data_IF_881177432117
#
_entry.id   IF_881177432117
#
_cell.length_a   1.000
_cell.length_b   1.000
_cell.length_c   1.000
_cell.angle_alpha   90.00
_cell.angle_beta   90.00
_cell.angle_gamma   90.00
#
_symmetry.space_group_name_H-M   'P 1'
#
loop_
_entity.id
_entity.type
_entity.pdbx_description
1 polymer ?
#
# COMPACT_ATOMS: atom_id res chain seq x y z
N UNK A 1 -34.45 17.51 -19.98
CA UNK A 1 -33.63 17.28 -20.19
C UNK A 1 -32.16 16.97 -18.74
N UNK A 2 -31.78 15.94 -18.39
CA UNK A 2 -31.62 15.93 -17.09
C UNK A 2 -30.28 16.53 -17.00
N UNK A 3 -29.55 17.15 -15.98
CA UNK A 3 -28.43 17.79 -15.99
C UNK A 3 -27.82 16.90 -15.25
N UNK A 4 -26.36 16.67 -15.76
CA UNK A 4 -25.36 15.55 -15.24
C UNK A 4 -24.90 16.20 -13.78
N UNK A 5 -25.28 16.01 -13.05
CA UNK A 5 -24.62 16.30 -11.52
C UNK A 5 -23.45 16.21 -11.32
N UNK A 6 -22.49 17.02 -11.60
CA UNK A 6 -21.08 16.97 -11.22
C UNK A 6 -21.01 16.18 -10.23
N UNK A 7 -19.81 15.20 -10.09
CA UNK A 7 -19.51 14.91 -8.72
C UNK A 7 -18.54 15.53 -7.79
N UNK A 8 -18.56 16.40 -6.83
CA UNK A 8 -17.81 16.99 -6.11
C UNK A 8 -17.29 16.38 -5.60
N UNK A 9 -15.39 16.67 -5.54
CA UNK A 9 -14.66 15.58 -4.76
C UNK A 9 -15.09 15.98 -3.21
N UNK A 10 -15.74 16.78 -2.97
CA UNK A 10 -15.63 16.79 -1.23
C UNK A 10 -17.05 16.00 -0.84
N UNK A 11 -17.45 15.17 -2.00
CA UNK A 11 -18.53 14.31 -1.07
C UNK A 11 -18.06 12.55 -0.70
N UNK A 12 -16.09 13.08 -0.96
CA UNK A 12 -15.37 11.61 -0.91
C UNK A 12 -14.55 11.53 0.12
N UNK A 13 -15.16 11.12 1.24
CA UNK A 13 -15.12 10.50 2.60
C UNK A 13 -13.20 9.25 2.72
N UNK A 14 -12.28 9.85 3.07
CA UNK A 14 -11.28 8.82 3.49
C UNK A 14 -11.10 8.15 4.85
N UNK A 15 -11.60 6.88 4.94
CA UNK A 15 -11.60 6.84 6.51
C UNK A 15 -11.50 5.40 6.10
N UNK A 16 -10.80 4.62 7.69
CA UNK A 16 -10.59 3.29 7.77
C UNK A 16 -11.91 2.40 7.12
N UNK A 17 -11.72 1.57 6.40
CA UNK A 17 -12.72 0.41 6.29
C UNK A 17 -13.03 -0.16 7.56
N UNK A 18 -14.44 -0.25 7.94
CA UNK A 18 -15.32 -1.16 9.16
C UNK A 18 -14.69 -2.86 8.43
N UNK A 19 -14.74 -3.71 9.26
CA UNK A 19 -14.59 -4.99 9.05
C UNK A 19 -15.84 -5.62 8.02
N UNK A 20 -16.71 -5.49 8.15
CA UNK A 20 -17.80 -5.92 7.23
C UNK A 20 -17.89 -5.35 5.79
N UNK A 21 -16.83 -4.79 5.78
CA UNK A 21 -16.68 -3.94 4.00
C UNK A 21 -15.15 -4.35 3.89
N UNK A 22 -14.83 -5.94 4.53
CA UNK A 22 -13.76 -6.13 4.07
C UNK A 22 -13.73 -6.97 2.35
N UNK A 23 -14.70 -7.77 2.22
CA UNK A 23 -15.32 -8.41 1.32
C UNK A 23 -15.48 -7.59 0.21
N UNK A 24 -16.04 -6.03 0.29
CA UNK A 24 -16.04 -5.55 -0.62
C UNK A 24 -14.80 -4.74 -1.01
N UNK A 25 -14.24 -4.34 -0.27
CA UNK A 25 -12.33 -3.68 -0.46
C UNK A 25 -11.68 -4.75 -1.13
N UNK A 26 -11.73 -6.37 -0.67
CA UNK A 26 -11.14 -7.23 -1.49
C UNK A 26 -11.37 -7.62 -2.92
N UNK A 27 -12.96 -7.22 -3.17
CA UNK A 27 -13.52 -7.40 -4.57
C UNK A 27 -13.00 -6.43 -5.53
N UNK A 28 -13.06 -5.59 -4.99
CA UNK A 28 -12.82 -4.10 -5.64
C UNK A 28 -11.02 -4.08 -6.04
N UNK A 29 -10.19 -4.85 -4.65
CA UNK A 29 -8.53 -4.34 -5.46
C UNK A 29 -8.81 -5.82 -6.46
N UNK A 30 -9.43 -6.52 -6.20
CA UNK A 30 -9.42 -8.06 -7.67
C UNK A 30 -9.60 -7.27 -9.03
N UNK A 31 -10.90 -6.03 -8.67
CA UNK A 31 -11.21 -5.66 -9.99
C UNK A 31 -10.18 -4.70 -10.93
N UNK A 32 -9.56 -3.82 -9.52
CA UNK A 32 -8.35 -2.89 -10.05
C UNK A 32 -7.38 -3.25 -10.49
N UNK A 33 -6.84 -4.61 -10.14
CA UNK A 33 -5.80 -5.49 -10.33
C UNK A 33 -5.80 -6.03 -11.90
N UNK A 34 -7.03 -6.78 -11.91
CA UNK A 34 -7.19 -7.75 -12.86
C UNK A 34 -8.16 -6.39 -14.31
N UNK A 35 -8.28 -5.29 -14.00
CA UNK A 35 -8.91 -4.83 -15.06
C UNK A 35 -7.85 -4.30 -16.47
N UNK A 36 -6.55 -4.12 -16.45
CA UNK A 36 -5.40 -3.39 -16.88
C UNK A 36 -4.21 -4.39 -16.63
N UNK A 37 -4.09 -5.47 -16.20
CA UNK A 37 -2.92 -6.22 -16.35
C UNK A 37 -3.21 -7.78 -15.57
N UNK A 38 -2.50 -8.35 -16.56
CA UNK A 38 -2.63 -9.77 -16.21
C UNK A 38 -1.97 -10.31 -14.69
N UNK A 39 -2.15 -10.87 -13.98
CA UNK A 39 -1.85 -11.36 -12.67
C UNK A 39 -1.91 -12.68 -12.46
N UNK A 40 -1.26 -12.84 -11.36
CA UNK A 40 -0.77 -14.35 -11.31
C UNK A 40 -2.60 -15.21 -10.68
N UNK A 41 -2.83 -16.49 -10.15
CA UNK A 41 -4.01 -16.33 -9.32
C UNK A 41 -3.33 -16.78 -8.19
N UNK A 42 -2.30 -16.91 -7.46
CA UNK A 42 -1.43 -16.55 -6.43
C UNK A 42 -1.94 -15.52 -5.64
N UNK A 43 -1.41 -13.92 -6.72
CA UNK A 43 -1.85 -12.25 -6.44
C UNK A 43 -3.18 -12.30 -6.17
N UNK A 44 -4.13 -12.83 -6.79
CA UNK A 44 -5.54 -12.59 -7.03
C UNK A 44 -5.69 -12.93 -5.78
N UNK A 45 -5.73 -14.56 -5.22
CA UNK A 45 -5.77 -14.91 -4.14
C UNK A 45 -5.39 -13.72 -2.64
N UNK A 46 -4.41 -13.58 -2.83
CA UNK A 46 -3.60 -12.64 -1.81
C UNK A 46 -4.54 -11.10 -1.44
N UNK A 47 -5.30 -10.93 -2.71
CA UNK A 47 -6.09 -9.21 -2.62
C UNK A 47 -7.05 -10.09 -2.39
N UNK A 48 -7.93 -11.34 -2.11
CA UNK A 48 -9.28 -11.64 -1.77
C UNK A 48 -8.93 -11.46 0.24
N UNK A 49 -7.47 -12.26 0.35
CA UNK A 49 -6.71 -12.31 2.13
C UNK A 49 -6.77 -11.40 2.62
N UNK A 50 -7.17 -10.20 2.20
CA UNK A 50 -6.99 -8.80 2.51
C UNK A 50 -7.17 -8.35 4.35
N UNK A 51 -7.76 -8.97 4.72
CA UNK A 51 -8.64 -9.32 5.83
C UNK A 51 -8.00 -10.11 6.85
N UNK A 52 -6.78 -10.85 6.73
CA UNK A 52 -5.78 -11.40 7.63
C UNK A 52 -4.72 -10.23 8.09
N UNK A 53 -4.74 -9.39 7.11
CA UNK A 53 -3.39 -8.46 6.83
C UNK A 53 -4.26 -7.25 7.98
N UNK A 54 -5.17 -7.24 8.23
CA UNK A 54 -5.29 -6.13 9.59
C UNK A 54 -4.44 -6.40 10.99
N UNK A 55 -4.11 -6.87 11.42
CA UNK A 55 -3.11 -7.13 12.48
C UNK A 55 -1.66 -5.94 12.09
N UNK A 56 -1.57 -6.01 10.87
CA UNK A 56 -0.12 -5.49 10.17
C UNK A 56 -0.74 -4.13 9.72
N UNK A 57 -1.86 -4.16 9.07
CA UNK A 57 -2.23 -3.43 8.00
C UNK A 57 -3.38 -2.29 8.61
N UNK A 58 -3.31 -1.60 8.51
CA UNK A 58 -4.58 -0.56 8.32
C UNK A 58 -5.48 -0.60 6.93
N UNK A 59 -6.70 -0.72 6.95
CA UNK A 59 -7.18 -0.71 5.22
C UNK A 59 -7.75 0.83 5.39
N UNK A 60 -6.97 1.72 4.27
CA UNK A 60 -7.60 2.82 4.01
C UNK A 60 -9.27 2.96 2.86
N UNK A 61 -10.44 3.74 3.02
CA UNK A 61 -11.17 3.12 1.80
C UNK A 61 -11.53 5.42 1.92
N UNK A 62 -12.02 5.04 0.31
CA UNK A 62 -12.06 6.45 -0.23
C UNK A 62 -13.60 5.97 -0.91
N UNK A 63 -14.23 6.24 -0.14
CA UNK A 63 -16.29 6.06 -0.01
C UNK A 63 -16.83 7.02 -0.02
N UNK A 64 -17.58 7.37 -1.22
CA UNK A 64 -18.89 8.56 -1.90
C UNK A 64 -20.41 7.35 -1.34
N UNK A 65 -21.18 8.51 -0.42
CA UNK A 65 -22.92 7.78 -0.48
C UNK A 65 -22.40 6.21 0.40
N UNK A 66 -21.62 5.86 0.86
CA UNK A 66 -21.89 4.56 1.14
C UNK A 66 -20.98 3.75 0.40
N UNK A 67 -20.60 3.78 -0.79
CA UNK A 67 -20.15 3.01 -1.70
C UNK A 67 -18.75 2.96 -1.65
N UNK A 68 -17.95 2.29 -2.16
CA UNK A 68 -16.43 1.84 -1.73
C UNK A 68 -15.93 2.51 -3.68
N UNK A 69 -15.00 3.53 -3.52
CA UNK A 69 -14.59 3.57 -4.61
C UNK A 69 -13.23 3.47 -4.59
N UNK A 70 -12.14 3.13 -3.48
CA UNK A 70 -11.05 3.04 -3.87
C UNK A 70 -10.22 2.68 -2.18
N UNK A 71 -9.28 1.83 -2.50
CA UNK A 71 -8.70 1.59 -1.37
C UNK A 71 -7.26 1.73 -0.96
N UNK A 72 -6.79 1.82 0.13
CA UNK A 72 -4.86 1.56 0.74
C UNK A 72 -4.58 1.13 1.55
N UNK A 73 -3.57 0.47 2.06
CA UNK A 73 -3.25 -0.34 3.00
C UNK A 73 -1.79 0.59 3.40
N UNK A 74 -2.29 0.48 4.22
CA UNK A 74 -0.36 1.54 5.30
C UNK A 74 -0.61 0.79 6.45
N UNK A 75 0.70 0.42 6.87
CA UNK A 75 1.17 -0.78 8.23
C UNK A 75 0.58 0.00 9.34
N UNK A 76 -0.21 -0.97 10.35
CA UNK A 76 -0.49 -0.64 11.76
C UNK A 76 0.67 0.29 12.69
N UNK A 77 0.31 0.94 13.71
CA UNK A 77 1.38 1.53 14.61
C UNK A 77 1.98 0.26 15.08
N UNK A 78 3.21 0.90 15.14
CA UNK A 78 4.04 -0.30 15.48
C UNK A 78 4.62 -1.29 14.43
N UNK A 79 3.94 -1.65 14.11
CA UNK A 79 4.32 -2.93 12.88
C UNK A 79 5.73 -2.18 11.94
N UNK A 80 6.42 -3.66 12.21
CA UNK A 80 8.04 -3.54 11.85
C UNK A 80 7.88 -4.33 10.67
N UNK A 81 8.20 -3.98 9.21
CA UNK A 81 8.42 -4.51 8.32
C UNK A 81 10.13 -5.48 8.10
N UNK A 82 9.51 -6.59 7.85
CA UNK A 82 10.50 -7.58 7.48
C UNK A 82 11.29 -7.09 6.46
N UNK A 83 12.20 -7.89 6.14
CA UNK A 83 12.95 -7.74 5.24
C UNK A 83 12.15 -9.03 3.80
N UNK A 84 11.94 -8.36 2.95
CA UNK A 84 11.05 -9.21 1.74
C UNK A 84 11.97 -9.89 0.94
N UNK A 85 12.06 -11.34 0.50
CA UNK A 85 12.83 -12.11 -0.21
C UNK A 85 12.24 -11.95 -1.64
N UNK A 86 12.79 -11.91 -2.97
CA UNK A 86 12.12 -11.94 -3.89
C UNK A 86 11.95 -13.68 -4.54
N UNK A 87 11.57 -13.52 -5.52
CA UNK A 87 11.25 -14.75 -6.62
C UNK A 87 12.65 -15.47 -7.05
N UNK A 88 13.70 -14.25 -7.21
CA UNK A 88 15.42 -14.91 -7.24
C UNK A 88 16.15 -15.01 -5.59
N UNK A 89 15.33 -15.13 -4.67
CA UNK A 89 15.62 -16.00 -3.41
C UNK A 89 17.01 -14.59 -2.42
N UNK A 90 16.60 -13.33 -3.36
CA UNK A 90 17.49 -11.86 -2.87
C UNK A 90 16.35 -11.10 -1.69
N UNK A 91 17.03 -11.20 -0.80
CA UNK A 91 16.62 -10.13 -0.09
C UNK A 91 16.46 -8.87 0.18
N UNK A 92 15.29 -8.19 0.08
CA UNK A 92 15.01 -6.60 0.34
C UNK A 92 15.06 -6.16 1.68
N UNK A 93 16.22 -5.07 1.94
CA UNK A 93 16.73 -4.95 2.89
C UNK A 93 14.78 -3.57 3.32
N UNK A 94 14.40 -4.13 4.81
CA UNK A 94 13.42 -3.29 5.61
C UNK A 94 14.22 -1.95 5.43
N UNK A 95 13.08 -0.97 5.36
CA UNK A 95 13.81 0.74 5.26
C UNK A 95 12.85 1.02 6.93
N UNK A 96 13.04 0.93 8.10
CA UNK A 96 12.84 1.32 9.25
C UNK A 96 12.15 2.73 9.60
N UNK A 97 12.68 3.71 8.83
CA UNK A 97 12.45 5.03 8.88
C UNK A 97 11.22 5.25 7.77
N UNK A 98 10.89 4.03 7.42
CA UNK A 98 9.84 4.56 6.45
C UNK A 98 8.72 4.13 6.24
N UNK A 99 7.96 4.72 6.23
CA UNK A 99 6.08 4.14 6.16
C UNK A 99 5.92 3.57 4.98
N UNK A 100 6.48 2.07 4.22
CA UNK A 100 5.97 1.92 3.07
C UNK A 100 4.68 1.42 2.94
N UNK A 101 3.83 1.58 1.96
CA UNK A 101 2.07 1.70 1.86
C UNK A 101 2.29 0.59 0.94
N UNK A 102 1.40 -0.66 0.96
CA UNK A 102 1.03 -1.54 0.17
C UNK A 102 -0.79 -1.16 -0.48
N UNK A 103 -0.39 -2.05 -1.72
CA UNK A 103 -1.74 -2.28 -2.32
C UNK A 103 -2.46 -0.55 -2.33
N UNK A 104 -2.47 -0.02 -3.76
CA UNK A 104 -3.44 0.86 -3.37
C UNK A 104 -4.65 0.67 -5.39
N UNK A 105 -6.11 0.77 -5.25
CA UNK A 105 -6.90 0.55 -6.25
C UNK A 105 -7.74 1.76 -5.88
N UNK A 106 -8.27 1.83 -7.51
CA UNK A 106 -9.35 2.65 -7.63
C UNK A 106 -10.53 1.58 -8.34
N UNK A 107 -11.69 1.76 -7.89
CA UNK A 107 -12.50 0.89 -8.74
C UNK A 107 -12.58 1.39 -10.42
N UNK A 108 -12.80 0.40 -11.10
CA UNK A 108 -12.44 0.99 -12.71
C UNK A 108 -13.61 1.83 -13.11
N UNK A 109 -14.60 1.91 -12.76
CA UNK A 109 -15.59 2.88 -13.10
C UNK A 109 -15.43 4.44 -12.30
N UNK A 110 -14.78 4.45 -10.87
CA UNK A 110 -14.37 5.72 -10.48
C UNK A 110 -12.89 5.98 -11.05
N UNK A 111 -12.15 5.86 -11.86
CA UNK A 111 -11.16 6.40 -12.46
C UNK A 111 -11.35 7.59 -13.07
N UNK A 112 -10.25 8.28 -13.02
CA UNK A 112 -10.26 10.09 -13.58
C UNK A 112 -10.46 11.02 -12.82
N UNK A 113 -11.19 10.52 -11.22
CA UNK A 113 -12.05 11.65 -10.13
C UNK A 113 -10.94 11.47 -9.24
N UNK A 114 -9.16 11.42 -9.72
CA UNK A 114 -8.35 11.73 -8.52
C UNK A 114 -8.33 11.09 -7.08
N UNK A 115 -9.38 9.72 -7.23
CA UNK A 115 -9.58 8.89 -6.01
C UNK A 115 -8.18 8.22 -5.18
N UNK A 116 -6.96 8.03 -6.01
CA UNK A 116 -5.70 7.41 -5.98
C UNK A 116 -4.69 7.99 -5.54
N UNK A 117 -4.97 9.73 -5.49
CA UNK A 117 -4.04 11.11 -5.49
C UNK A 117 -4.55 10.88 -3.85
N UNK A 118 -6.23 11.23 -3.51
CA UNK A 118 -7.13 11.15 -2.08
C UNK A 118 -6.22 10.36 -0.94
N UNK A 119 -6.24 8.80 -1.94
CA UNK A 119 -6.21 8.00 -1.20
C UNK A 119 -4.27 7.91 -0.21
N UNK A 120 -3.49 8.27 -1.06
CA UNK A 120 -1.89 8.75 -1.19
C UNK A 120 -2.05 9.74 -0.17
N UNK A 121 -2.82 11.07 -0.56
CA UNK A 121 -2.38 12.14 0.43
C UNK A 121 -2.62 11.49 1.77
N UNK A 122 -3.79 10.71 2.46
CA UNK A 122 -4.29 10.30 3.41
C UNK A 122 -2.66 9.48 4.11
N UNK A 123 -2.40 8.86 3.17
CA UNK A 123 -1.17 8.08 3.59
C UNK A 123 -0.24 8.87 4.09
N UNK A 124 0.04 9.93 3.64
CA UNK A 124 1.18 10.75 3.68
C UNK A 124 0.41 11.58 5.05
N UNK A 125 -0.47 12.05 4.94
CA UNK A 125 -0.74 12.41 6.68
C UNK A 125 -0.67 11.08 7.94
N UNK A 126 -1.02 9.86 7.43
CA UNK A 126 -0.88 9.05 8.52
C UNK A 126 0.61 8.58 8.97
N UNK A 127 1.48 9.13 7.58
CA UNK A 127 2.60 9.10 8.08
C UNK A 127 3.64 10.08 8.84
N UNK A 128 2.85 11.72 8.39
CA UNK A 128 3.24 12.90 9.28
C UNK A 128 3.09 12.70 10.41
N UNK A 129 1.59 12.12 10.84
CA UNK A 129 0.63 12.18 12.44
C UNK A 129 1.59 11.05 13.03
N UNK A 130 2.65 10.25 12.83
CA UNK A 130 3.11 9.16 13.39
C UNK A 130 4.72 9.85 13.55
N UNK A 131 4.93 10.91 12.83
CA UNK A 131 6.54 11.12 12.69
C UNK A 131 7.10 10.68 11.65
N UNK A 132 7.09 9.87 10.95
CA UNK A 132 7.88 9.15 9.75
C UNK A 132 8.20 10.02 9.13
N UNK A 133 9.27 10.01 8.28
CA UNK A 133 10.08 10.87 7.91
C UNK A 133 10.18 10.43 6.32
N UNK A 134 9.92 9.47 5.61
CA UNK A 134 9.70 9.49 4.55
C UNK A 134 8.69 7.97 4.14
N UNK A 135 8.42 8.12 2.91
CA UNK A 135 6.89 7.09 2.80
C UNK A 135 7.82 6.60 2.06
N UNK A 136 7.30 4.87 1.23
CA UNK A 136 7.64 4.26 -0.29
C UNK A 136 6.53 3.59 -0.60
N UNK A 137 6.96 3.05 -1.85
CA UNK A 137 5.65 2.32 -2.66
C UNK A 137 6.82 1.51 -3.47
N UNK A 138 6.50 -0.19 -3.75
CA UNK A 138 6.60 -0.27 -4.76
C UNK A 138 5.56 -0.73 -5.76
N UNK A 139 5.90 -0.55 -6.80
CA UNK A 139 5.31 -0.63 -8.39
C UNK A 139 5.74 -1.26 -9.72
N UNK A 140 4.32 -1.83 -9.93
CA UNK A 140 5.41 -3.07 -11.10
C UNK A 140 5.10 -1.99 -12.60
N UNK A 141 6.69 -2.30 -13.72
CA UNK A 141 6.89 -1.48 -14.42
C UNK A 141 5.55 -0.94 -15.18
N UNK A 142 4.54 -1.39 -15.34
CA UNK A 142 3.60 -1.49 -16.48
C UNK A 142 2.59 -0.77 -15.91
N UNK A 143 2.45 0.06 -14.50
CA UNK A 143 1.48 1.07 -14.05
C UNK A 143 1.75 1.96 -13.97
N UNK A 144 2.35 2.75 -15.23
CA UNK A 144 2.61 3.94 -15.66
C UNK A 144 1.48 5.45 -15.22
N UNK A 145 0.81 5.19 -15.34
CA UNK A 145 -0.79 5.67 -14.59
C UNK A 145 -0.35 6.28 -13.11
N UNK A 146 0.00 4.86 -12.76
CA UNK A 146 0.61 5.32 -11.22
C UNK A 146 1.74 6.11 -10.73
N UNK A 147 2.73 5.79 -11.69
CA UNK A 147 3.36 6.35 -11.55
C UNK A 147 4.02 8.03 -11.97
N UNK A 148 2.92 8.72 -12.82
CA UNK A 148 2.75 9.76 -13.56
C UNK A 148 1.75 10.29 -11.85
N UNK A 149 0.94 9.78 -11.51
CA UNK A 149 0.59 10.02 -10.00
C UNK A 149 1.48 10.66 -8.68
N UNK A 150 2.59 9.40 -8.61
CA UNK A 150 3.50 9.38 -7.82
C UNK A 150 4.14 10.57 -8.00
N UNK A 151 4.81 10.65 -9.22
CA UNK A 151 5.33 12.41 -9.51
C UNK A 151 5.09 13.42 -9.23
N UNK A 152 3.92 13.75 -9.95
CA UNK A 152 2.88 14.74 -9.60
C UNK A 152 2.68 15.05 -8.02
N UNK A 153 2.64 13.68 -7.45
CA UNK A 153 2.54 14.13 -5.72
C UNK A 153 3.99 14.70 -5.17
N UNK A 154 4.93 14.50 -6.03
CA UNK A 154 6.44 14.43 -5.48
C UNK A 154 7.09 13.88 -5.08
N UNK A 155 6.67 12.24 -5.25
CA UNK A 155 7.46 11.15 -5.47
C UNK A 155 8.60 11.22 -6.04
N UNK A 156 10.06 10.59 -5.78
CA UNK A 156 10.68 10.77 -6.75
C UNK A 156 11.09 8.77 -6.94
N UNK A 157 11.83 8.30 -7.70
CA UNK A 157 11.85 7.07 -8.67
C UNK A 157 13.33 6.72 -7.81
N UNK A 158 13.54 5.50 -7.18
CA UNK A 158 14.99 5.52 -6.29
C UNK A 158 15.79 3.86 -7.13
N UNK A 159 15.55 4.09 -8.15
CA UNK A 159 16.38 2.88 -9.39
C UNK A 159 17.69 2.17 -8.73
N UNK A 160 18.54 2.72 -7.55
CA UNK A 160 19.43 1.61 -6.83
C UNK A 160 18.46 1.02 -5.76
N UNK A 161 17.37 1.16 -5.69
CA UNK A 161 16.38 0.28 -4.33
C UNK A 161 15.86 -0.98 -5.55
N UNK A 162 15.66 -0.78 -6.40
CA UNK A 162 15.29 -1.63 -7.67
C UNK A 162 15.61 -3.47 -7.82
N UNK A 163 15.64 -4.29 -6.23
CA UNK A 163 16.39 -4.95 -6.62
C UNK A 163 15.34 -6.28 -6.08
N UNK A 164 13.72 -5.74 -5.59
CA UNK A 164 13.01 -6.76 -5.39
C UNK A 164 12.41 -7.46 -6.87
N UNK A 165 12.10 -8.97 -6.72
CA UNK A 165 11.36 -9.72 -8.15
C UNK A 165 10.45 -10.03 -7.48
N UNK A 166 9.32 -10.05 -7.88
CA UNK A 166 8.25 -10.75 -7.73
C UNK A 166 7.71 -11.88 -8.57
N UNK A 167 6.74 -12.36 -8.36
CA UNK A 167 5.95 -14.03 -8.85
C UNK A 167 5.89 -13.45 -10.73
N UNK A 168 6.56 -14.15 -11.12
CA UNK A 168 6.86 -13.94 -13.20
C UNK A 168 8.23 -13.39 -13.36
N UNK A 169 9.13 -13.08 -12.23
CA UNK A 169 10.46 -12.48 -12.78
C UNK A 169 10.03 -11.10 -13.00
N UNK A 170 9.09 -10.65 -12.17
CA UNK A 170 9.12 -9.17 -12.82
C UNK A 170 9.64 -8.04 -11.43
N UNK A 171 10.79 -7.78 -12.06
CA UNK A 171 11.41 -6.20 -10.91
C UNK A 171 10.33 -5.15 -10.54
N UNK A 172 10.54 -5.16 -9.57
CA UNK A 172 9.45 -3.54 -9.15
C UNK A 172 10.10 -2.60 -9.22
N UNK A 173 9.76 -1.13 -9.51
CA UNK A 173 10.15 -0.16 -9.25
C UNK A 173 9.86 0.55 -7.65
N UNK A 174 10.74 1.37 -7.20
CA UNK A 174 10.80 1.70 -5.81
C UNK A 174 10.04 3.84 -6.18
N UNK A 175 9.51 4.22 -5.53
CA UNK A 175 9.48 5.36 -5.00
C UNK A 175 9.21 5.70 -4.01
N UNK A 176 9.66 6.65 -3.72
CA UNK A 176 9.92 7.56 -2.30
C UNK A 176 9.18 8.82 -2.37
N UNK A 177 8.58 9.53 -1.08
CA UNK A 177 8.25 10.84 -1.02
C UNK A 177 9.15 11.05 0.78
N UNK A 178 10.07 12.15 0.49
CA UNK A 178 10.30 12.88 1.67
C UNK A 178 9.54 14.06 2.43
N UNK A 179 9.20 13.61 4.04
CA UNK A 179 8.00 14.46 4.40
C UNK A 179 9.12 15.32 5.14
N UNK A 180 8.77 17.04 4.49
CA UNK A 180 9.29 18.09 4.51
C UNK A 180 9.39 18.31 6.30
N UNK A 181 10.17 18.32 7.11
CA UNK A 181 10.61 19.00 8.23
C UNK A 181 9.52 19.74 9.11
N UNK A 182 8.64 20.70 8.36
CA UNK A 182 7.90 21.81 8.57
C UNK A 182 6.34 20.87 8.45
N UNK A 183 6.77 20.01 8.49
CA UNK A 183 5.28 19.35 8.13
C UNK A 183 5.09 17.92 8.85
N UNK A 184 6.22 18.05 10.20
CA UNK A 184 6.27 16.65 11.03
C UNK A 184 5.73 17.25 12.57
N UNK A 185 5.28 16.97 13.20
CA UNK A 185 4.78 17.06 14.64
C UNK A 185 6.28 17.50 14.96
N UNK A 186 6.20 18.38 16.31
CA UNK A 186 7.57 18.46 16.86
C UNK A 186 8.17 17.65 18.02
N UNK A 187 9.56 16.76 17.59
CA UNK A 187 9.65 15.81 18.51
C UNK A 187 9.44 16.33 19.98
N UNK A 188 8.70 15.51 20.57
CA UNK A 188 8.24 15.98 22.45
C UNK A 188 9.56 15.38 22.64
N UNK A 189 10.19 16.53 23.87
CA UNK A 189 11.29 16.23 24.18
C UNK A 189 11.47 15.47 25.28
N UNK A 190 12.39 14.51 25.24
CA UNK A 190 12.97 13.65 26.33
C UNK A 190 11.86 12.69 27.51
N UNK A 191 11.22 11.81 26.29
CA UNK A 191 10.55 10.30 26.97
C UNK A 191 11.56 9.54 26.55
N UNK A 192 11.82 8.24 26.90
CA UNK A 192 12.33 7.21 26.59
C UNK A 192 11.83 6.49 25.56
N UNK A 193 12.62 6.59 24.48
CA UNK A 193 12.57 6.33 23.15
C UNK A 193 11.74 4.83 23.63
N UNK A 194 10.84 4.24 22.96
CA UNK A 194 10.17 2.99 23.34
C UNK A 194 11.26 2.29 23.01
N UNK A 195 12.17 1.68 23.72
CA UNK A 195 12.73 0.13 23.47
C UNK A 195 12.17 -0.97 22.44
N UNK A 196 12.01 -0.94 21.41
CA UNK A 196 11.96 -1.76 20.04
C UNK A 196 11.59 -3.10 20.98
N UNK A 197 10.59 -3.56 22.28
CA UNK A 197 10.30 -4.71 22.64
C UNK A 197 10.33 -6.11 21.79
N UNK A 198 11.49 -6.58 21.37
CA UNK A 198 11.53 -7.65 20.65
C UNK A 198 10.19 -8.68 21.62
N UNK A 199 9.37 -8.98 21.04
CA UNK A 199 8.28 -9.40 21.37
C UNK A 199 8.28 -11.09 20.25
N UNK A 200 8.83 -12.18 20.21
CA UNK A 200 8.80 -12.86 19.47
C UNK A 200 7.37 -13.73 18.95
N UNK A 201 6.80 -12.82 17.73
CA UNK A 201 5.70 -13.27 17.26
C UNK A 201 5.97 -14.35 15.80
N UNK A 202 4.98 -15.00 15.63
CA UNK A 202 5.08 -15.91 14.51
C UNK A 202 5.59 -15.47 13.41
N UNK A 203 6.35 -15.91 12.61
CA UNK A 203 7.11 -15.72 11.63
C UNK A 203 6.22 -15.87 10.17
N UNK A 204 5.27 -14.65 9.99
CA UNK A 204 4.65 -15.06 8.86
C UNK A 204 5.63 -14.68 7.71
N UNK A 205 6.04 -15.93 6.87
CA UNK A 205 6.36 -15.94 5.91
C UNK A 205 6.05 -15.37 4.62
N UNK A 206 6.80 -14.06 4.50
CA UNK A 206 6.36 -13.17 3.36
C UNK A 206 7.24 -14.08 1.50
N UNK A 207 8.02 -15.43 2.11
CA UNK A 207 8.53 -15.99 1.15
C UNK A 207 8.74 -17.31 0.93
N UNK A 208 7.82 -17.60 0.07
CA UNK A 208 7.07 -18.74 -0.68
C UNK A 208 8.21 -19.97 -0.25
N UNK A 209 7.85 -20.90 0.37
CA UNK A 209 8.39 -21.84 0.96
C UNK A 209 7.84 -23.12 0.06
N UNK A 210 8.70 -23.45 -1.48
CA UNK A 210 8.85 -24.06 -2.32
C UNK A 210 8.57 -25.83 -1.65
N UNK A 211 7.82 -25.95 -1.24
CA UNK A 211 7.56 -27.77 -0.69
C UNK A 211 7.82 -28.82 -1.89
N UNK A 212 9.67 -28.49 -1.66
CA UNK A 212 9.89 -29.81 -2.75
C UNK A 212 9.08 -31.58 -2.99
N UNK A 213 8.21 -31.88 -3.16
CA UNK A 213 7.40 -32.88 -3.60
C UNK A 213 7.90 -33.98 -4.64
N UNK A 214 9.08 -34.68 -4.09
CA UNK A 214 9.92 -35.43 -4.88
C UNK A 214 8.31 -36.43 -5.43
N UNK A 215 8.54 -36.64 -6.71
CA UNK A 215 7.95 -37.78 -7.43
C UNK A 215 9.11 -38.25 -8.63
N UNK A 216 9.19 -39.70 -7.99
CA UNK A 216 10.10 -40.56 -8.87
C UNK A 216 9.03 -41.38 -9.61
#
# INVERSE_FOLDING_TARGET
>A
MTAAQGHHRDDIEVRLAEPSEFPEVADLLVRAYTSSFHNTDQYIERLRGIASWVPDYQIWVAAERGKILGAVLTPSPGFVAEPDVGEDGQTQPAHPDELEFHMIGVDPAARGRGIAALLVAKTIQVARERGISRIGIHSGPQMTGAHAMYRRLGFVRRPERETFVVDGGQRLLVFTYDIPDSDRPPLESDGPSPALAVNEAPSHDNAIHQDQGEIR
#
